data_IF_712440197800
#
_entry.id   IF_712440197800
#
_cell.length_a   1.000
_cell.length_b   1.000
_cell.length_c   1.000
_cell.angle_alpha   90.00
_cell.angle_beta   90.00
_cell.angle_gamma   90.00
#
_symmetry.space_group_name_H-M   'P 1'
#
loop_
_entity.id
_entity.type
_entity.pdbx_description
1 polymer ?
#
# COMPACT_ATOMS: atom_id res chain seq x y z
N UNK A 1 -16.62 -10.85 -3.61
CA UNK A 1 -15.93 -11.21 -2.90
C UNK A 1 -14.29 -10.62 -2.05
N UNK A 2 -13.25 -10.75 -3.32
CA UNK A 2 -11.76 -10.44 -3.24
C UNK A 2 -11.65 -9.26 -3.44
N UNK A 3 -12.97 -8.06 -3.72
CA UNK A 3 -12.22 -6.57 -3.57
C UNK A 3 -12.16 -6.15 -2.23
N UNK A 4 -13.06 -6.79 -0.95
CA UNK A 4 -12.99 -6.41 -0.18
C UNK A 4 -12.33 -6.65 1.05
N UNK A 5 -11.43 -7.87 1.02
CA UNK A 5 -10.15 -8.14 1.25
C UNK A 5 -8.62 -7.61 0.45
N UNK A 6 -9.18 -6.82 -0.55
CA UNK A 6 -8.01 -6.22 -1.06
C UNK A 6 -7.98 -4.68 -0.93
N UNK A 7 -9.61 -4.41 -0.59
CA UNK A 7 -9.78 -2.75 0.03
C UNK A 7 -9.20 -3.06 1.48
N UNK A 8 -9.51 -3.67 2.06
CA UNK A 8 -9.02 -4.10 3.69
C UNK A 8 -7.15 -4.21 3.59
N UNK A 9 -6.47 -5.27 3.06
CA UNK A 9 -4.93 -4.94 2.99
C UNK A 9 -4.50 -3.35 2.44
N UNK A 10 -5.12 -2.84 1.65
CA UNK A 10 -4.78 -1.55 0.98
C UNK A 10 -4.65 -0.28 2.04
N UNK A 11 -5.80 -0.67 2.78
CA UNK A 11 -5.58 -0.13 4.87
C UNK A 11 -4.71 -0.19 5.21
N UNK A 12 -4.38 -1.36 5.85
CA UNK A 12 -3.39 -2.13 6.32
C UNK A 12 -1.66 -1.65 5.60
N UNK A 13 -1.68 -1.64 4.47
CA UNK A 13 -0.63 -1.12 4.25
C UNK A 13 -0.41 0.32 4.27
N UNK A 14 -1.55 1.27 3.84
CA UNK A 14 -1.33 2.59 4.07
C UNK A 14 -0.68 2.78 5.53
N UNK A 15 -1.27 2.12 6.63
CA UNK A 15 -0.50 2.05 8.15
C UNK A 15 0.57 1.69 8.29
N UNK A 16 0.95 0.67 7.73
CA UNK A 16 2.47 0.35 7.75
C UNK A 16 3.68 1.02 7.17
N UNK A 17 3.09 1.77 5.74
CA UNK A 17 3.69 2.60 5.31
C UNK A 17 4.16 3.81 5.78
N UNK A 18 3.15 4.29 6.69
CA UNK A 18 3.65 5.46 8.20
C UNK A 18 4.10 4.90 9.17
N UNK A 19 4.00 3.99 9.47
CA UNK A 19 4.86 3.20 11.04
C UNK A 19 6.30 2.60 10.82
N UNK A 20 6.57 1.79 9.61
CA UNK A 20 7.50 1.22 9.18
C UNK A 20 8.38 2.03 7.96
N UNK A 21 9.76 1.55 8.15
CA UNK A 21 10.76 2.09 7.15
C UNK A 21 10.74 0.87 6.07
N UNK A 22 9.80 0.05 6.26
CA UNK A 22 9.87 -0.78 5.11
C UNK A 22 9.90 -0.50 3.85
N UNK A 23 10.58 -1.05 2.56
CA UNK A 23 10.43 -1.17 0.98
C UNK A 23 8.57 -1.64 0.78
N UNK A 24 8.85 -0.61 -0.50
CA UNK A 24 6.89 -0.53 -0.80
C UNK A 24 6.83 -2.23 -1.17
N UNK A 25 8.06 -3.00 -1.70
CA UNK A 25 7.64 -4.06 -2.39
C UNK A 25 7.16 -4.59 -0.97
N UNK A 26 8.31 -4.78 0.23
CA UNK A 26 8.18 -5.18 1.73
C UNK A 26 6.75 -5.23 1.92
N UNK A 27 5.81 -4.43 2.03
CA UNK A 27 4.62 -3.65 2.31
C UNK A 27 3.65 -4.41 1.37
N UNK A 28 4.22 -4.78 0.43
CA UNK A 28 3.11 -5.39 -0.75
C UNK A 28 3.36 -6.56 -0.33
N UNK A 29 3.86 -7.61 -0.32
CA UNK A 29 4.46 -8.68 0.09
C UNK A 29 3.35 -8.99 1.77
N UNK A 30 3.65 -8.26 2.94
CA UNK A 30 3.13 -8.12 4.21
C UNK A 30 2.11 -7.99 4.15
N UNK A 31 1.09 -7.53 3.24
CA UNK A 31 -0.15 -7.53 3.04
C UNK A 31 -0.72 -8.45 1.95
N UNK A 32 -0.19 -9.41 1.64
CA UNK A 32 -0.31 -10.57 0.42
C UNK A 32 -0.75 -9.94 -0.70
N UNK A 33 -0.14 -9.20 -1.26
CA UNK A 33 0.17 -8.84 -2.83
C UNK A 33 1.11 -9.39 -3.69
N UNK A 34 0.39 -10.49 -4.57
CA UNK A 34 1.69 -11.49 -5.53
C UNK A 34 2.73 -10.47 -6.32
N UNK A 35 2.14 -8.89 -6.33
CA UNK A 35 3.16 -8.52 -7.16
C UNK A 35 3.87 -6.88 -6.53
N UNK A 36 4.14 -6.30 -6.64
CA UNK A 36 4.90 -4.57 -6.06
C UNK A 36 4.21 -3.59 -7.23
N UNK A 37 3.84 -4.28 -8.58
CA UNK A 37 2.82 -2.87 -9.68
C UNK A 37 1.80 -3.06 -9.16
N UNK A 38 0.77 -4.59 -8.93
CA UNK A 38 -0.48 -4.82 -8.62
C UNK A 38 -0.99 -4.02 -7.29
N UNK A 39 0.07 -3.74 -6.54
CA UNK A 39 0.11 -2.95 -5.41
C UNK A 39 0.03 -1.55 -5.91
N UNK A 40 0.84 -1.33 -6.59
CA UNK A 40 0.99 -0.38 -6.53
C UNK A 40 -0.53 0.50 -7.42
N UNK A 41 -0.63 0.40 -8.35
CA UNK A 41 -2.01 0.03 -8.87
C UNK A 41 -3.07 0.72 -8.08
N UNK A 42 -3.28 -0.91 -7.49
CA UNK A 42 -4.62 -0.77 -6.76
C UNK A 42 -4.65 0.33 -5.81
N UNK A 43 -3.26 0.78 -4.58
CA UNK A 43 -3.32 1.13 -4.22
C UNK A 43 -3.50 2.91 -4.34
N UNK A 44 -2.59 3.56 -5.41
CA UNK A 44 -2.79 4.16 -6.22
C UNK A 44 -4.78 4.99 -6.76
N UNK A 45 -4.80 3.88 -7.22
CA UNK A 45 -6.83 3.61 -7.64
C UNK A 45 -7.56 3.98 -6.36
N UNK A 46 -7.17 3.70 -5.06
CA UNK A 46 -7.74 3.56 -3.93
C UNK A 46 -7.60 4.51 -3.23
N UNK A 47 -6.35 5.27 -3.26
CA UNK A 47 -5.96 6.74 -2.50
C UNK A 47 -5.44 7.77 -2.90
N UNK A 48 -5.36 8.05 -4.75
CA UNK A 48 -5.35 8.82 -5.30
C UNK A 48 -3.79 9.39 -5.72
N UNK A 49 -2.95 8.43 -4.68
CA UNK A 49 -1.67 8.60 -4.92
C UNK A 49 -0.92 7.96 -4.77
N UNK A 50 0.88 7.83 -4.99
CA UNK A 50 1.28 6.23 -4.98
C UNK A 50 2.13 5.90 -3.49
N UNK A 51 2.42 4.97 -3.10
CA UNK A 51 2.54 4.26 -1.65
C UNK A 51 3.57 5.39 -1.47
N UNK A 52 4.60 5.37 -1.92
CA UNK A 52 5.73 6.48 -2.13
C UNK A 52 5.68 7.72 -1.84
N UNK A 53 4.75 8.33 -2.72
CA UNK A 53 3.87 9.38 -2.23
C UNK A 53 3.06 9.66 -1.33
N UNK A 54 3.04 8.71 -0.89
CA UNK A 54 1.99 8.72 0.27
C UNK A 54 2.97 8.77 1.62
N UNK A 55 4.23 8.09 1.82
CA UNK A 55 4.84 8.03 2.56
C UNK A 55 5.71 8.88 3.15
N UNK A 56 5.94 9.73 1.48
CA UNK A 56 6.30 10.82 1.43
C UNK A 56 5.67 12.08 1.69
N UNK A 57 4.43 12.47 1.28
CA UNK A 57 3.36 13.31 2.36
C UNK A 57 3.47 13.60 3.70
N UNK A 58 3.57 12.47 4.07
CA UNK A 58 3.13 12.43 5.82
C UNK A 58 4.51 12.30 6.94
N UNK A 59 5.67 11.94 6.16
CA UNK A 59 6.69 12.56 6.82
C UNK A 59 7.28 13.64 6.68
N UNK A 60 6.56 14.62 6.17
CA UNK A 60 6.86 16.32 6.18
C UNK A 60 6.41 16.88 6.89
#
# INVERSE_FOLDING_TARGET
>A
MFEYITNYLLVISAKLLLTTNDSIADVAYQCGFGSTSYFIEKFKNKTGVTPFGYRKDKNR
#
